data_IF_073360306111
#
_entry.id   IF_073360306111
#
_cell.length_a   1.000
_cell.length_b   1.000
_cell.length_c   1.000
_cell.angle_alpha   90.00
_cell.angle_beta   90.00
_cell.angle_gamma   90.00
#
_symmetry.space_group_name_H-M   'P 1'
#
loop_
_entity.id
_entity.type
_entity.pdbx_description
1 polymer ?
#
# COMPACT_ATOMS: atom_id res chain seq x y z
N UNK A 1 -65.26 -71.54 -75.43
CA UNK A 1 -66.15 -69.79 -74.69
C UNK A 1 -66.02 -70.04 -73.53
N UNK A 2 -65.06 -69.42 -72.92
CA UNK A 2 -64.72 -69.22 -71.38
C UNK A 2 -63.52 -68.52 -71.19
N UNK A 3 -63.78 -66.96 -70.65
CA UNK A 3 -62.74 -66.56 -70.35
C UNK A 3 -62.61 -66.21 -68.87
N UNK A 4 -61.39 -67.07 -68.39
CA UNK A 4 -60.83 -66.67 -66.64
C UNK A 4 -59.72 -65.37 -66.79
N UNK A 5 -60.80 -64.67 -65.81
CA UNK A 5 -59.57 -63.24 -65.09
C UNK A 5 -59.10 -63.43 -64.36
N UNK A 6 -57.99 -63.31 -64.72
CA UNK A 6 -56.71 -63.88 -63.26
C UNK A 6 -56.85 -62.09 -62.69
N UNK A 7 -56.53 -61.93 -61.74
CA UNK A 7 -56.43 -61.43 -60.37
C UNK A 7 -55.05 -61.13 -60.25
N UNK A 8 -54.95 -59.55 -60.54
CA UNK A 8 -53.30 -59.32 -60.09
C UNK A 8 -52.97 -58.48 -58.84
N UNK A 9 -52.88 -59.34 -57.85
CA UNK A 9 -52.66 -58.70 -56.58
C UNK A 9 -51.10 -58.30 -56.86
N UNK A 10 -51.03 -56.89 -57.08
CA UNK A 10 -50.28 -56.17 -56.43
C UNK A 10 -49.70 -56.15 -54.76
N UNK A 11 -48.43 -56.66 -54.95
CA UNK A 11 -48.05 -57.02 -53.49
C UNK A 11 -47.22 -55.44 -53.39
N UNK A 12 -47.78 -54.77 -52.43
CA UNK A 12 -46.98 -53.43 -52.06
C UNK A 12 -45.82 -54.04 -51.49
N UNK A 13 -44.49 -53.89 -51.95
CA UNK A 13 -43.09 -53.89 -51.12
C UNK A 13 -42.93 -52.91 -50.46
N UNK A 14 -43.06 -52.76 -49.18
CA UNK A 14 -42.72 -51.55 -48.65
C UNK A 14 -41.14 -51.82 -48.48
N UNK A 15 -40.45 -51.10 -49.46
CA UNK A 15 -38.98 -50.90 -49.23
C UNK A 15 -38.59 -50.33 -47.81
N UNK A 16 -37.44 -51.91 -47.16
CA UNK A 16 -37.21 -51.33 -45.97
C UNK A 16 -36.08 -50.21 -46.20
N UNK A 17 -35.49 -49.68 -47.35
CA UNK A 17 -34.67 -48.60 -47.64
C UNK A 17 -35.14 -47.41 -46.85
N UNK A 18 -35.94 -47.04 -47.43
CA UNK A 18 -37.27 -45.66 -46.77
C UNK A 18 -36.92 -45.59 -45.38
N UNK A 19 -37.20 -46.85 -44.59
CA UNK A 19 -37.74 -46.74 -42.91
C UNK A 19 -36.02 -46.34 -42.26
N UNK A 20 -34.91 -47.50 -43.05
CA UNK A 20 -33.37 -47.07 -42.79
C UNK A 20 -32.69 -45.50 -42.93
N UNK A 21 -33.14 -45.16 -44.07
CA UNK A 21 -32.80 -43.88 -43.91
C UNK A 21 -33.64 -42.74 -43.69
N UNK A 22 -34.82 -43.02 -42.67
CA UNK A 22 -35.72 -41.97 -41.91
C UNK A 22 -35.00 -41.62 -40.98
N UNK A 23 -34.77 -43.25 -40.46
CA UNK A 23 -33.89 -43.55 -38.87
C UNK A 23 -32.43 -43.11 -38.78
N UNK A 24 -31.86 -43.25 -39.94
CA UNK A 24 -30.54 -42.83 -40.15
C UNK A 24 -30.42 -40.93 -40.29
N UNK A 25 -31.38 -40.27 -40.87
CA UNK A 25 -31.63 -39.49 -41.21
C UNK A 25 -32.26 -38.31 -39.10
N UNK A 26 -33.15 -39.21 -38.55
CA UNK A 26 -33.29 -38.70 -37.56
C UNK A 26 -32.47 -38.71 -36.52
N UNK A 27 -31.76 -40.10 -36.87
CA UNK A 27 -30.37 -40.54 -35.77
C UNK A 27 -29.59 -39.10 -36.10
N UNK A 28 -29.12 -38.99 -37.34
CA UNK A 28 -28.27 -38.11 -37.18
C UNK A 28 -27.81 -36.85 -37.03
N UNK A 29 -29.40 -36.20 -36.73
CA UNK A 29 -29.37 -34.76 -36.14
C UNK A 29 -29.62 -34.73 -34.95
N UNK A 30 -30.22 -36.34 -34.20
CA UNK A 30 -31.00 -36.10 -32.79
C UNK A 30 -29.52 -36.36 -32.02
N UNK A 31 -28.51 -36.75 -32.22
CA UNK A 31 -27.10 -36.89 -31.65
C UNK A 31 -26.39 -35.18 -31.99
N UNK A 32 -26.11 -34.50 -32.31
CA UNK A 32 -25.86 -33.71 -32.77
C UNK A 32 -26.58 -32.36 -31.69
N UNK A 33 -27.62 -32.59 -32.06
CA UNK A 33 -28.64 -31.73 -31.27
C UNK A 33 -28.66 -31.96 -29.22
N UNK A 34 -28.79 -33.14 -28.94
CA UNK A 34 -28.14 -33.50 -27.67
C UNK A 34 -26.93 -33.30 -27.17
N UNK A 35 -25.96 -33.64 -28.02
CA UNK A 35 -24.48 -32.59 -27.96
C UNK A 35 -24.60 -31.57 -27.71
N UNK A 36 -25.34 -30.93 -28.25
CA UNK A 36 -25.57 -29.06 -28.24
C UNK A 36 -26.21 -28.90 -27.01
N UNK A 37 -27.25 -29.21 -26.78
CA UNK A 37 -27.82 -29.02 -25.50
C UNK A 37 -27.10 -29.53 -24.49
N UNK A 38 -26.40 -30.72 -24.15
CA UNK A 38 -25.29 -30.68 -23.08
C UNK A 38 -24.40 -29.97 -22.74
N UNK A 39 -23.87 -29.38 -23.66
CA UNK A 39 -22.88 -28.12 -24.24
C UNK A 39 -23.69 -27.00 -23.65
N UNK A 40 -24.96 -26.56 -23.82
CA UNK A 40 -25.51 -25.30 -23.71
C UNK A 40 -26.35 -25.79 -22.07
N UNK A 41 -26.45 -26.65 -21.82
CA UNK A 41 -27.13 -26.60 -20.04
C UNK A 41 -25.44 -26.75 -19.21
N UNK A 42 -24.20 -27.52 -19.73
CA UNK A 42 -23.26 -27.13 -18.64
C UNK A 42 -23.04 -25.67 -19.23
N UNK A 43 -22.75 -25.34 -20.28
CA UNK A 43 -22.37 -23.66 -19.65
C UNK A 43 -23.27 -22.96 -18.89
N UNK A 44 -24.46 -23.28 -18.74
CA UNK A 44 -25.84 -22.24 -18.11
C UNK A 44 -25.72 -23.10 -16.75
N UNK A 45 -25.09 -23.99 -16.26
CA UNK A 45 -24.61 -24.41 -14.84
C UNK A 45 -23.79 -23.95 -14.48
N UNK A 46 -22.27 -24.46 -15.32
CA UNK A 46 -21.34 -23.38 -14.57
C UNK A 46 -21.43 -21.52 -14.75
N UNK A 47 -22.16 -20.83 -15.88
CA UNK A 47 -22.40 -19.32 -15.06
C UNK A 47 -23.35 -19.27 -14.32
N UNK A 48 -24.67 -20.23 -13.74
CA UNK A 48 -24.94 -19.86 -12.94
C UNK A 48 -24.17 -20.28 -11.65
N UNK A 49 -23.78 -21.26 -11.14
CA UNK A 49 -22.26 -21.50 -10.14
C UNK A 49 -21.62 -20.34 -10.23
N UNK A 50 -21.01 -19.64 -11.08
CA UNK A 50 -19.78 -18.51 -11.09
C UNK A 50 -20.48 -17.38 -10.04
N UNK A 51 -21.99 -16.80 -10.83
CA UNK A 51 -22.77 -15.99 -10.55
C UNK A 51 -23.12 -16.25 -8.96
N UNK A 52 -23.72 -17.40 -8.37
CA UNK A 52 -23.70 -17.97 -6.99
C UNK A 52 -22.48 -17.75 -5.99
N UNK A 53 -21.09 -18.22 -6.86
CA UNK A 53 -19.96 -18.02 -5.94
C UNK A 53 -19.23 -16.47 -6.08
N UNK A 54 -19.67 -15.91 -7.09
CA UNK A 54 -19.66 -14.22 -6.20
C UNK A 54 -20.43 -13.63 -5.75
N UNK A 55 -21.56 -13.61 -5.73
CA UNK A 55 -22.50 -12.93 -4.40
C UNK A 55 -22.18 -13.70 -3.19
N UNK A 56 -21.70 -14.70 -3.26
CA UNK A 56 -21.03 -14.98 -1.36
C UNK A 56 -20.00 -14.42 -1.22
N UNK A 57 -19.04 -14.43 -2.12
CA UNK A 57 -17.65 -13.51 -2.04
C UNK A 57 -17.89 -12.46 -1.43
N UNK A 58 -19.06 -11.49 -2.80
CA UNK A 58 -19.39 -10.22 -1.83
C UNK A 58 -19.98 -9.72 -0.82
N UNK A 59 -20.65 -10.89 -0.14
CA UNK A 59 -21.20 -11.21 1.26
C UNK A 59 -20.08 -11.62 1.80
N UNK A 60 -19.06 -12.29 2.25
CA UNK A 60 -18.09 -12.24 3.12
C UNK A 60 -16.81 -11.32 3.02
N UNK A 61 -17.13 -10.69 1.49
CA UNK A 61 -15.93 -9.56 1.80
C UNK A 61 -16.55 -8.53 2.13
N UNK A 62 -18.03 -8.06 2.90
CA UNK A 62 -18.58 -7.37 3.48
C UNK A 62 -19.06 -6.41 2.47
N UNK A 63 -19.14 -6.90 1.23
CA UNK A 63 -20.06 -5.90 0.70
C UNK A 63 -21.12 -5.18 0.43
N UNK A 64 -22.17 -5.59 1.17
CA UNK A 64 -23.44 -4.68 1.87
C UNK A 64 -22.70 -3.91 2.83
N UNK A 65 -21.56 -3.89 3.87
CA UNK A 65 -21.10 -2.96 4.63
C UNK A 65 -20.33 -1.87 3.98
N UNK A 66 -19.68 -2.24 3.11
CA UNK A 66 -18.86 -1.24 2.07
C UNK A 66 -20.39 -0.22 1.60
N UNK A 67 -21.47 -0.50 0.98
CA UNK A 67 -22.37 0.27 0.64
C UNK A 67 -22.98 1.07 1.64
N UNK A 68 -22.83 0.66 3.04
CA UNK A 68 -23.12 1.19 3.81
C UNK A 68 -22.79 2.76 4.39
N UNK A 69 -21.33 1.65 4.17
CA UNK A 69 -19.89 3.39 4.64
C UNK A 69 -19.61 4.22 3.50
N UNK A 70 -19.92 3.87 2.34
CA UNK A 70 -19.59 4.71 1.20
C UNK A 70 -20.84 4.77 0.58
N UNK A 71 -21.19 6.39 0.01
CA UNK A 71 -22.42 6.34 -0.58
C UNK A 71 -22.49 5.39 -1.91
N UNK A 72 -23.64 5.45 -1.60
CA UNK A 72 -24.20 3.92 -2.95
C UNK A 72 -23.61 4.22 -4.28
N UNK A 73 -24.33 4.95 -4.79
CA UNK A 73 -23.74 5.45 -5.76
C UNK A 73 -22.42 5.55 -6.51
N UNK A 74 -21.90 6.05 -5.53
CA UNK A 74 -20.12 6.04 -5.16
C UNK A 74 -19.76 4.43 -5.25
N UNK A 75 -20.26 3.90 -4.13
CA UNK A 75 -19.69 2.31 -3.75
C UNK A 75 -20.13 1.28 -4.99
N UNK A 76 -20.87 1.66 -6.40
CA UNK A 76 -21.02 1.06 -7.32
C UNK A 76 -20.32 1.45 -8.23
N UNK A 77 -19.86 2.94 -8.87
CA UNK A 77 -18.88 3.21 -9.14
C UNK A 77 -17.34 2.82 -9.19
N UNK A 78 -17.01 2.69 -7.41
CA UNK A 78 -16.06 2.27 -7.50
C UNK A 78 -15.82 0.73 -7.27
N UNK A 79 -16.79 -0.44 -7.98
CA UNK A 79 -16.88 -1.84 -7.75
C UNK A 79 -16.08 -1.97 -9.29
N UNK A 80 -15.03 -2.51 -9.61
CA UNK A 80 -14.35 -3.44 -10.42
C UNK A 80 -15.07 -4.66 -10.44
N UNK A 81 -15.23 -5.76 -11.98
CA UNK A 81 -15.24 -6.60 -12.09
C UNK A 81 -13.93 -7.54 -12.24
N UNK A 82 -13.78 -8.81 -11.75
CA UNK A 82 -12.86 -9.56 -11.93
C UNK A 82 -12.64 -9.83 -13.16
N UNK A 83 -13.43 -9.61 -14.25
CA UNK A 83 -13.16 -10.14 -15.53
C UNK A 83 -12.06 -8.97 -16.01
N UNK A 84 -12.57 -7.45 -15.51
CA UNK A 84 -11.57 -6.05 -15.64
C UNK A 84 -10.29 -6.07 -15.60
N UNK A 85 -10.33 -6.86 -14.27
CA UNK A 85 -8.78 -6.51 -13.62
C UNK A 85 -8.04 -7.86 -14.17
N UNK A 86 -8.51 -8.93 -14.49
CA UNK A 86 -7.75 -10.19 -14.82
C UNK A 86 -7.54 -9.22 -16.36
N UNK A 87 -8.11 -8.82 -17.44
CA UNK A 87 -7.90 -8.06 -18.76
C UNK A 87 -6.81 -7.18 -18.14
N UNK A 88 -7.07 -6.06 -17.19
CA UNK A 88 -6.31 -5.07 -17.21
C UNK A 88 -4.78 -5.62 -17.08
N UNK A 89 -4.42 -7.23 -16.17
CA UNK A 89 -3.13 -7.48 -15.66
C UNK A 89 -2.33 -8.66 -16.38
N UNK A 90 -3.59 -9.09 -17.54
CA UNK A 90 -2.89 -9.84 -17.95
C UNK A 90 -3.22 -11.76 -17.23
N UNK A 91 -4.06 -11.66 -16.61
CA UNK A 91 -4.41 -12.61 -15.90
C UNK A 91 -3.46 -12.50 -14.75
N UNK A 92 -2.88 -11.58 -14.32
CA UNK A 92 -2.11 -11.55 -13.18
C UNK A 92 -0.40 -12.06 -13.50
N UNK A 93 -0.46 -11.56 -14.48
CA UNK A 93 0.75 -12.08 -15.32
C UNK A 93 2.14 -11.46 -14.36
N UNK A 94 2.95 -12.61 -13.86
CA UNK A 94 4.11 -12.02 -13.10
C UNK A 94 5.00 -11.16 -13.34
N UNK A 95 5.32 -10.51 -14.80
CA UNK A 95 5.99 -9.48 -15.82
C UNK A 95 5.49 -7.79 -15.60
N UNK A 96 4.28 -8.33 -14.72
CA UNK A 96 3.11 -7.07 -14.20
C UNK A 96 3.39 -6.60 -12.68
N UNK A 97 3.75 -7.67 -12.05
CA UNK A 97 4.24 -7.34 -10.55
C UNK A 97 5.28 -6.04 -10.66
N UNK A 98 4.79 -5.44 -9.27
CA UNK A 98 5.45 -4.50 -9.37
C UNK A 98 6.22 -4.48 -7.58
N UNK A 99 5.23 -5.01 -6.64
CA UNK A 99 5.86 -5.49 -5.59
C UNK A 99 5.11 -7.06 -4.79
N UNK A 100 5.77 -7.59 -4.21
CA UNK A 100 5.22 -8.47 -2.93
C UNK A 100 5.55 -8.23 -1.65
N UNK A 101 4.68 -8.25 -0.60
CA UNK A 101 4.93 -7.70 0.78
C UNK A 101 3.88 -8.65 1.56
N UNK A 102 3.96 -8.55 2.94
CA UNK A 102 3.13 -9.35 4.10
C UNK A 102 1.61 -9.03 3.47
N UNK A 103 1.16 -7.94 3.17
CA UNK A 103 0.05 -7.30 3.19
C UNK A 103 -0.59 -8.07 1.54
N UNK A 104 0.13 -8.52 0.68
CA UNK A 104 -0.77 -8.76 -0.79
C UNK A 104 0.50 -8.86 -1.38
N UNK A 105 0.40 -8.80 -3.05
CA UNK A 105 1.10 -8.98 -4.14
C UNK A 105 0.27 -7.10 -4.82
N UNK A 106 0.96 -6.85 -5.46
CA UNK A 106 0.91 -5.64 -6.41
C UNK A 106 1.12 -5.43 -7.69
N UNK A 107 0.09 -5.65 -8.39
CA UNK A 107 -0.06 -5.56 -10.12
C UNK A 107 0.07 -4.10 -10.66
N UNK A 108 0.92 -3.78 -11.97
CA UNK A 108 0.85 -3.10 -12.78
C UNK A 108 -0.56 -3.52 -14.07
N UNK A 109 -1.62 -2.96 -13.85
CA UNK A 109 -3.16 -3.00 -14.57
C UNK A 109 -3.02 -1.81 -16.05
N UNK A 110 -3.48 -2.25 -17.12
CA UNK A 110 -4.09 -1.00 -18.38
C UNK A 110 -5.10 -1.27 -18.10
N UNK A 111 -6.13 -0.57 -17.94
CA UNK A 111 -8.09 -0.71 -18.08
C UNK A 111 -8.55 -0.59 -19.33
N UNK A 112 -9.32 -0.46 -20.04
CA UNK A 112 -9.57 -0.54 -21.50
C UNK A 112 -9.51 0.96 -22.01
N UNK A 113 -10.27 2.03 -21.23
CA UNK A 113 -9.70 3.44 -21.09
C UNK A 113 -8.28 3.82 -21.80
N UNK A 114 -7.32 2.86 -21.24
CA UNK A 114 -5.78 3.23 -21.52
C UNK A 114 -5.29 3.90 -19.89
N UNK A 115 -5.86 3.80 -19.36
CA UNK A 115 -5.63 4.00 -18.03
C UNK A 115 -4.61 3.39 -16.99
N UNK A 116 -3.62 3.49 -16.68
CA UNK A 116 -2.66 2.47 -16.24
C UNK A 116 -3.03 2.63 -14.33
N UNK A 117 -3.17 1.36 -13.94
CA UNK A 117 -3.69 1.28 -12.54
C UNK A 117 -2.55 0.58 -11.54
N UNK A 118 -2.89 0.41 -10.44
CA UNK A 118 -2.06 -0.60 -9.48
C UNK A 118 -2.72 -1.69 -8.92
N UNK A 119 -2.88 -2.66 -8.82
CA UNK A 119 -3.92 -3.32 -8.20
C UNK A 119 -2.88 -4.30 -7.33
N UNK A 120 -3.61 -4.02 -6.32
CA UNK A 120 -3.36 -5.06 -4.61
C UNK A 120 -4.10 -6.15 -4.73
N UNK A 121 -3.50 -7.42 -4.50
CA UNK A 121 -4.35 -8.39 -4.62
C UNK A 121 -3.74 -8.85 -2.75
N UNK A 122 -4.44 -9.12 -2.21
CA UNK A 122 -4.12 -9.66 -0.75
C UNK A 122 -4.06 -11.22 -0.60
N UNK A 123 -2.92 -11.32 0.25
CA UNK A 123 -2.71 -13.34 0.06
C UNK A 123 -3.36 -14.10 0.74
N UNK A 124 -3.69 -13.71 1.80
CA UNK A 124 -4.74 -14.46 2.71
C UNK A 124 -6.27 -14.03 3.19
N UNK A 125 -7.55 -14.90 3.19
CA UNK A 125 -8.69 -15.27 3.20
C UNK A 125 -8.50 -14.85 4.95
N UNK A 126 -7.63 -14.24 5.46
CA UNK A 126 -7.96 -13.63 6.92
C UNK A 126 -9.03 -12.56 7.06
N UNK A 127 -10.26 -12.96 8.42
CA UNK A 127 -10.69 -12.22 8.79
C UNK A 127 -9.89 -10.42 8.72
N UNK A 128 -8.79 -10.71 9.68
CA UNK A 128 -7.78 -9.57 9.94
C UNK A 128 -7.79 -8.81 8.40
N UNK A 129 -7.25 -9.36 7.49
CA UNK A 129 -7.11 -8.48 5.86
C UNK A 129 -8.60 -8.08 5.48
N UNK A 130 -9.44 -8.76 5.44
CA UNK A 130 -10.72 -8.30 5.25
C UNK A 130 -10.86 -7.11 5.95
N UNK A 131 -10.69 -7.17 7.51
CA UNK A 131 -10.98 -5.63 8.34
C UNK A 131 -10.53 -4.48 7.31
N UNK A 132 -9.10 -4.70 7.31
CA UNK A 132 -7.70 -3.59 6.74
C UNK A 132 -8.37 -3.40 5.52
N UNK A 133 -8.91 -4.08 4.61
CA UNK A 133 -9.38 -4.05 3.25
C UNK A 133 -10.58 -3.34 3.40
N UNK A 134 -11.74 -3.02 4.01
CA UNK A 134 -12.90 -1.96 4.14
C UNK A 134 -12.48 -0.87 4.91
N UNK A 135 -11.53 -1.09 5.65
CA UNK A 135 -11.14 0.42 6.61
C UNK A 135 -10.55 0.93 5.33
N UNK A 136 -9.87 0.35 4.76
CA UNK A 136 -8.71 1.18 3.55
C UNK A 136 -9.39 1.84 2.46
N UNK A 137 -10.89 1.11 2.16
CA UNK A 137 -11.77 1.79 1.04
C UNK A 137 -12.30 3.24 1.82
N UNK A 138 -12.97 2.34 3.24
CA UNK A 138 -13.61 3.59 3.87
C UNK A 138 -13.35 4.85 3.77
N UNK A 139 -11.80 4.62 4.28
CA UNK A 139 -10.92 6.08 4.80
C UNK A 139 -10.56 6.79 3.16
N UNK A 140 -9.96 6.23 2.28
CA UNK A 140 -9.66 6.93 1.03
C UNK A 140 -10.60 6.61 0.08
N UNK A 141 -12.10 6.63 0.20
CA UNK A 141 -12.99 7.07 -0.51
C UNK A 141 -13.73 8.55 -0.12
N UNK A 142 -12.95 8.83 1.84
CA UNK A 142 -13.59 10.26 2.04
C UNK A 142 -11.89 11.28 1.29
N UNK A 143 -11.23 11.23 1.24
CA UNK A 143 -9.82 11.54 0.93
C UNK A 143 -9.63 12.07 -0.17
N UNK A 144 -9.58 13.73 -0.02
CA UNK A 144 -8.78 13.99 -1.68
C UNK A 144 -7.56 14.82 -1.16
N UNK A 145 -6.53 14.46 -1.47
CA UNK A 145 -5.53 14.73 -1.10
C UNK A 145 -4.27 14.68 -2.14
N UNK A 146 -3.67 15.80 -2.65
CA UNK A 146 -2.30 15.73 -3.86
C UNK A 146 -1.54 14.86 -3.14
N UNK A 147 -1.48 14.33 -2.08
CA UNK A 147 -0.02 13.39 -1.70
C UNK A 147 -0.61 12.60 -0.88
N UNK A 148 -1.75 12.15 -1.29
CA UNK A 148 -1.96 10.99 -1.07
C UNK A 148 -2.57 9.78 -2.19
N UNK A 149 -2.34 8.92 -2.11
CA UNK A 149 -2.66 7.67 -3.29
C UNK A 149 -4.26 7.84 -3.08
N UNK A 150 -4.48 7.75 -4.28
CA UNK A 150 -5.95 7.94 -4.76
C UNK A 150 -6.41 6.26 -5.00
N UNK A 151 -7.66 5.91 -4.21
CA UNK A 151 -8.29 4.80 -4.95
C UNK A 151 -9.34 5.03 -5.71
N UNK A 152 -9.40 4.44 -6.78
CA UNK A 152 -10.28 4.58 -8.02
C UNK A 152 -11.41 3.36 -7.54
N UNK A 153 -11.07 2.11 -6.75
CA UNK A 153 -11.97 1.28 -6.33
C UNK A 153 -11.70 0.04 -5.85
N UNK A 154 -12.59 -1.28 -5.80
CA UNK A 154 -12.29 -2.34 -5.51
C UNK A 154 -12.78 -3.79 -6.07
N UNK A 155 -12.43 -4.70 -6.12
CA UNK A 155 -13.14 -5.68 -6.25
C UNK A 155 -13.71 -7.20 -5.30
N UNK A 156 -14.71 -7.02 -5.10
CA UNK A 156 -15.24 -8.09 -3.89
C UNK A 156 -16.09 -9.26 -4.66
N UNK A 157 -15.65 -9.67 -5.98
CA UNK A 157 -16.10 -11.10 -6.32
C UNK A 157 -15.04 -12.45 -6.17
N UNK A 158 -14.32 -12.15 -5.75
CA UNK A 158 -13.00 -13.24 -5.26
C UNK A 158 -13.01 -13.71 -4.21
N UNK A 159 -12.41 -14.76 -3.58
CA UNK A 159 -12.08 -15.05 -2.25
C UNK A 159 -11.05 -14.31 -1.43
N UNK A 160 -10.75 -13.39 -2.32
CA UNK A 160 -9.17 -12.24 -1.62
C UNK A 160 -10.23 -11.00 -2.06
N UNK A 161 -10.42 -10.23 -1.63
CA UNK A 161 -11.26 -8.96 -2.67
C UNK A 161 -9.39 -7.70 -3.15
N UNK A 162 -9.91 -7.19 -3.86
CA UNK A 162 -8.24 -6.45 -4.25
C UNK A 162 -9.01 -5.18 -4.66
N UNK A 163 -7.96 -3.99 -3.91
CA UNK A 163 -7.97 -2.73 -3.96
C UNK A 163 -7.26 -1.93 -5.81
N UNK A 164 -8.02 -0.89 -6.04
CA UNK A 164 -7.04 -0.24 -7.93
C UNK A 164 -7.39 0.91 -7.36
N UNK A 165 -5.82 0.76 -6.93
CA UNK A 165 -5.26 2.05 -6.92
C UNK A 165 -4.44 3.45 -8.48
N UNK A 166 -4.24 4.65 -8.20
CA UNK A 166 -3.54 5.42 -8.90
C UNK A 166 -2.43 4.64 -9.18
N UNK A 167 -1.56 4.56 -10.48
CA UNK A 167 -0.61 3.92 -10.52
C UNK A 167 0.39 4.93 -10.38
N UNK A 168 1.78 4.97 -9.41
CA UNK A 168 2.80 6.18 -9.44
C UNK A 168 4.22 4.95 -9.93
N UNK A 169 4.80 5.71 -10.82
CA UNK A 169 5.32 5.44 -11.34
C UNK A 169 7.02 5.01 -11.05
N UNK A 170 7.32 5.88 -10.16
CA UNK A 170 9.12 5.91 -9.63
C UNK A 170 9.39 5.08 -8.30
N UNK A 171 8.36 3.88 -8.14
CA UNK A 171 8.78 3.11 -6.91
C UNK A 171 8.61 3.93 -5.57
N UNK A 172 9.77 3.72 -4.51
CA UNK A 172 9.18 4.43 -3.02
C UNK A 172 10.44 4.95 -2.63
N UNK A 173 10.16 5.71 -1.24
CA UNK A 173 11.26 6.70 -1.38
C UNK A 173 12.35 5.57 -0.26
N UNK A 174 11.92 4.17 0.23
CA UNK A 174 12.68 3.44 0.34
C UNK A 174 13.49 3.20 -0.53
N UNK A 175 13.26 2.89 -1.71
CA UNK A 175 13.99 2.41 -3.09
C UNK A 175 15.51 3.34 -3.66
N UNK A 176 14.67 4.81 -3.50
CA UNK A 176 15.63 6.36 -3.57
C UNK A 176 16.79 5.89 -2.41
N UNK A 177 16.33 5.65 -1.38
CA UNK A 177 17.56 5.96 -0.19
C UNK A 177 18.60 5.14 -0.13
N UNK A 178 17.93 3.36 -0.15
CA UNK A 178 19.04 2.69 0.01
C UNK A 178 19.14 2.14 -0.98
N UNK A 179 19.05 2.03 -2.41
CA UNK A 179 19.54 1.66 -3.39
C UNK A 179 20.84 2.42 -3.92
N UNK A 180 22.22 1.80 -3.87
CA UNK A 180 22.98 2.49 -4.55
C UNK A 180 23.16 2.60 -5.84
N UNK A 181 22.85 3.71 -6.29
CA UNK A 181 22.74 4.10 -7.96
C UNK A 181 23.51 5.63 -8.39
N UNK A 182 23.39 5.55 -9.34
CA UNK A 182 23.65 7.09 -10.01
C UNK A 182 22.08 8.15 -9.50
N UNK A 183 20.84 7.59 -9.54
CA UNK A 183 19.75 8.57 -8.49
C UNK A 183 20.08 8.62 -7.32
N UNK A 184 20.57 8.94 -7.05
CA UNK A 184 20.39 9.76 -5.22
C UNK A 184 19.54 11.03 -5.71
N UNK A 185 18.79 10.77 -4.06
CA UNK A 185 17.58 12.08 -4.54
C UNK A 185 18.62 12.85 -3.76
N UNK A 186 18.52 14.50 -4.80
CA UNK A 186 19.10 16.07 -3.87
C UNK A 186 19.25 16.23 -2.63
N UNK A 187 19.24 16.84 -2.05
CA UNK A 187 18.78 17.11 -0.77
C UNK A 187 18.10 17.76 -1.03
N UNK A 188 17.67 19.21 -1.44
CA UNK A 188 16.27 19.87 -2.19
C UNK A 188 14.90 18.68 -2.12
N UNK A 189 15.54 17.37 -2.83
CA UNK A 189 14.15 16.72 -3.05
C UNK A 189 13.67 16.00 -1.80
N UNK A 190 14.62 15.62 -0.57
CA UNK A 190 14.74 15.15 0.16
C UNK A 190 13.78 16.12 0.99
N UNK A 191 14.41 17.48 0.60
CA UNK A 191 13.18 18.45 1.94
C UNK A 191 11.59 18.24 1.13
N UNK A 192 11.47 18.40 -0.61
CA UNK A 192 10.74 18.60 -0.68
C UNK A 192 9.41 17.36 -0.54
N UNK A 193 10.01 16.04 -0.66
CA UNK A 193 9.27 14.78 -0.41
C UNK A 193 8.62 15.05 1.28
N UNK A 194 10.02 15.25 2.41
CA UNK A 194 9.64 15.23 3.52
C UNK A 194 8.04 16.49 3.59
N UNK A 195 8.35 17.59 3.17
CA UNK A 195 7.34 18.51 3.52
C UNK A 195 6.29 17.82 2.64
N UNK A 196 5.91 17.33 1.78
CA UNK A 196 4.84 16.62 0.54
C UNK A 196 4.47 15.82 1.79
N UNK A 197 5.21 14.88 2.53
CA UNK A 197 4.45 13.69 2.73
C UNK A 197 4.12 14.03 4.53
N UNK A 198 4.59 15.39 5.04
CA UNK A 198 4.10 15.97 6.26
C UNK A 198 3.04 16.32 5.91
N UNK A 199 2.79 17.57 4.90
CA UNK A 199 1.12 17.59 4.32
C UNK A 199 0.33 16.70 4.32
N UNK A 200 0.29 15.48 3.74
CA UNK A 200 -0.11 14.38 3.66
C UNK A 200 -1.09 14.23 5.00
N UNK A 201 0.00 13.98 6.24
CA UNK A 201 -0.56 13.63 7.52
C UNK A 201 -0.92 14.70 8.12
N UNK A 202 -0.50 15.49 8.10
CA UNK A 202 -1.42 16.79 8.71
C UNK A 202 -2.38 17.24 8.50
N UNK A 203 -2.81 16.57 6.88
CA UNK A 203 -4.47 16.87 6.53
C UNK A 203 -5.00 15.14 7.06
N UNK A 204 -4.28 14.66 7.02
CA UNK A 204 -4.89 13.37 7.58
C UNK A 204 -5.80 13.39 9.44
N UNK A 205 -4.61 13.92 10.20
CA UNK A 205 -4.73 14.18 11.70
C UNK A 205 -6.05 15.43 11.61
N UNK A 206 -6.05 16.29 10.75
CA UNK A 206 -6.85 17.80 10.89
C UNK A 206 -8.16 17.56 10.53
N UNK A 207 -8.60 16.66 10.21
CA UNK A 207 -10.36 16.16 9.13
C UNK A 207 -11.16 16.64 10.20
N UNK A 208 -12.06 17.39 10.06
CA UNK A 208 -13.09 17.94 10.68
C UNK A 208 -14.06 17.50 11.79
N UNK A 209 -13.90 16.28 11.69
CA UNK A 209 -14.85 14.91 12.83
C UNK A 209 -13.96 14.30 13.56
N UNK A 210 -13.03 13.39 12.98
CA UNK A 210 -12.47 12.07 13.08
C UNK A 210 -11.12 12.31 12.39
N UNK A 211 -9.75 12.26 13.43
CA UNK A 211 -8.20 12.18 13.03
C UNK A 211 -8.35 10.92 12.76
N UNK A 212 -7.75 11.04 11.67
CA UNK A 212 -7.06 9.73 10.90
C UNK A 212 -5.55 9.44 11.12
N UNK A 213 -5.39 8.38 11.79
CA UNK A 213 -3.84 8.18 12.31
C UNK A 213 -3.47 7.36 10.99
N UNK A 214 -2.37 6.90 10.08
CA UNK A 214 -2.16 6.41 9.39
C UNK A 214 -1.68 5.06 10.23
N UNK A 215 -0.71 5.04 10.86
CA UNK A 215 -0.32 3.92 12.25
C UNK A 215 0.81 2.69 11.32
N UNK A 216 1.26 3.00 9.66
CA UNK A 216 2.46 2.37 9.40
C UNK A 216 3.02 3.44 8.40
N UNK A 217 3.30 4.66 9.17
CA UNK A 217 4.09 5.84 8.44
C UNK A 217 5.83 5.03 8.34
N UNK A 218 6.16 5.02 7.23
CA UNK A 218 7.84 4.63 6.67
C UNK A 218 7.86 4.80 5.52
N UNK A 219 9.12 4.57 4.57
CA UNK A 219 9.80 5.07 3.60
C UNK A 219 9.30 4.48 2.74
N UNK A 220 8.93 3.28 2.78
CA UNK A 220 8.16 1.97 1.82
C UNK A 220 7.27 2.30 1.23
N UNK A 221 6.33 3.15 2.60
CA UNK A 221 4.84 3.54 2.32
C UNK A 221 4.68 4.80 1.68
N UNK A 222 5.55 5.60 0.98
CA UNK A 222 5.75 6.84 0.62
C UNK A 222 6.01 7.12 -1.17
N UNK A 223 5.41 7.02 -1.68
CA UNK A 223 5.39 6.56 -2.86
C UNK A 223 6.11 8.14 -4.09
N UNK A 224 7.29 8.19 -4.79
CA UNK A 224 7.23 8.75 -5.43
C UNK A 224 6.89 8.79 -7.55
N UNK A 225 6.11 9.75 -7.64
CA UNK A 225 6.16 10.00 -9.30
C UNK A 225 6.87 10.46 -10.22
N UNK A 226 6.94 10.33 -11.20
CA UNK A 226 8.15 11.12 -11.79
C UNK A 226 8.70 12.09 -11.86
N UNK A 227 8.11 12.98 -10.98
CA UNK A 227 8.68 14.31 -10.76
C UNK A 227 8.96 14.27 -9.37
N UNK A 228 9.01 13.12 -8.83
CA UNK A 228 9.26 13.06 -7.65
C UNK A 228 8.68 13.62 -6.40
N UNK A 229 7.25 13.61 -6.92
CA UNK A 229 6.33 13.85 -6.35
C UNK A 229 6.02 12.89 -5.08
N UNK A 230 5.73 13.37 -3.77
CA UNK A 230 5.72 12.17 -2.90
C UNK A 230 3.99 11.80 -2.45
N UNK A 231 3.55 10.97 -2.42
CA UNK A 231 2.54 10.18 -2.39
C UNK A 231 2.31 9.02 -1.63
N UNK A 232 1.52 8.99 -0.17
CA UNK A 232 1.51 8.25 1.43
C UNK A 232 0.40 7.37 0.57
N UNK A 233 0.48 6.23 0.66
CA UNK A 233 -0.09 4.70 0.53
C UNK A 233 -0.12 3.85 1.58
N UNK A 234 -0.79 2.55 2.05
CA UNK A 234 -0.88 2.11 2.39
C UNK A 234 -1.72 2.47 3.80
N UNK A 235 -3.05 2.63 3.45
CA UNK A 235 -4.25 2.82 4.30
C UNK A 235 -4.60 1.65 5.42
N UNK A 236 -4.32 0.24 5.34
CA UNK A 236 -5.25 -1.01 5.61
C UNK A 236 -4.84 -0.80 7.35
N UNK A 237 -4.00 0.19 7.81
CA UNK A 237 -3.66 -0.24 9.23
C UNK A 237 -4.41 0.96 9.81
N UNK A 238 -4.51 1.90 9.30
CA UNK A 238 -5.12 3.49 9.65
C UNK A 238 -6.24 2.98 10.76
N UNK A 239 -6.63 3.85 11.61
CA UNK A 239 -7.57 4.19 12.27
C UNK A 239 -7.94 5.84 12.55
N UNK A 240 -9.63 5.87 12.51
CA UNK A 240 -10.16 7.10 12.98
C UNK A 240 -10.36 6.99 14.26
N UNK A 241 -10.15 8.17 15.35
CA UNK A 241 -10.09 8.80 16.35
C UNK A 241 -10.88 10.01 16.16
N UNK A 242 -11.58 9.81 16.96
CA UNK A 242 -12.94 11.09 17.36
C UNK A 242 -12.25 12.12 17.65
N UNK A 243 -12.45 13.12 17.62
CA UNK A 243 -11.03 14.90 18.13
C UNK A 243 -11.60 15.14 19.23
N UNK A 244 -12.88 14.49 20.27
CA UNK A 244 -12.66 14.62 21.56
C UNK A 244 -11.96 13.33 22.31
N UNK A 245 -11.06 13.13 21.53
CA UNK A 245 -10.43 11.64 22.30
C UNK A 245 -8.59 11.99 22.07
N UNK A 246 -8.04 11.95 23.10
CA UNK A 246 -6.23 12.28 22.99
C UNK A 246 -5.89 10.43 22.54
N UNK A 247 -6.72 9.45 22.41
CA UNK A 247 -6.18 8.44 21.85
C UNK A 247 -7.20 7.41 22.03
N UNK A 248 -6.64 5.89 21.61
CA UNK A 248 -7.72 4.98 21.33
C UNK A 248 -6.58 3.73 21.80
N UNK A 249 -7.43 3.12 22.80
CA UNK A 249 -6.45 1.80 22.85
C UNK A 249 -6.92 0.65 22.08
N UNK A 250 -5.62 -0.06 21.23
CA UNK A 250 -6.21 -0.50 20.21
C UNK A 250 -4.86 -2.09 19.93
N UNK A 251 -5.02 -2.74 19.48
CA UNK A 251 -3.70 -3.75 19.21
C UNK A 251 -2.72 -3.11 18.42
N UNK A 252 -1.52 -3.78 19.04
CA UNK A 252 -0.04 -3.14 18.31
C UNK A 252 0.14 -3.61 17.36
N UNK A 253 0.16 -2.71 16.01
CA UNK A 253 0.37 -2.85 14.36
C UNK A 253 1.30 -1.40 13.67
N UNK A 254 1.95 -2.29 13.65
CA UNK A 254 2.82 -0.57 12.81
C UNK A 254 4.40 -2.10 12.10
N UNK A 255 5.48 -1.27 11.51
CA UNK A 255 6.73 -1.59 11.52
C UNK A 255 7.58 -1.48 11.93
N UNK A 256 7.75 -2.72 12.99
CA UNK A 256 9.49 -2.31 13.67
C UNK A 256 10.58 -1.67 13.18
N UNK A 257 11.01 -0.87 13.33
CA UNK A 257 12.15 0.02 13.34
C UNK A 257 11.24 1.50 13.29
N UNK A 258 10.10 1.86 13.16
CA UNK A 258 9.14 2.92 13.15
C UNK A 258 7.99 3.40 14.43
N UNK A 259 7.99 1.73 14.67
CA UNK A 259 7.22 1.69 15.77
C UNK A 259 7.34 3.10 16.89
N UNK A 260 6.12 3.18 16.94
CA UNK A 260 6.59 4.11 18.43
C UNK A 260 6.43 3.61 19.66
N UNK A 261 7.42 3.88 20.80
CA UNK A 261 7.88 3.13 21.67
C UNK A 261 6.80 3.82 22.64
N UNK A 262 5.92 4.83 23.71
CA UNK A 262 4.51 4.69 23.74
C UNK A 262 3.48 4.38 23.15
N UNK A 263 3.47 4.13 21.77
CA UNK A 263 1.99 3.32 21.76
C UNK A 263 2.56 1.94 21.56
N UNK A 264 3.65 1.32 21.72
CA UNK A 264 3.93 0.03 22.06
C UNK A 264 3.65 -0.31 23.90
N UNK A 265 4.17 0.93 24.31
CA UNK A 265 4.23 0.26 25.75
C UNK A 265 2.63 0.12 26.27
N UNK A 266 1.97 1.05 25.95
CA UNK A 266 0.73 2.01 26.31
C UNK A 266 -0.06 1.13 25.47
N UNK A 267 -0.19 0.37 24.25
CA UNK A 267 -1.52 0.36 23.94
C UNK A 267 -2.36 1.07 23.30
N UNK A 268 -2.12 2.45 23.46
CA UNK A 268 -2.43 3.83 23.43
C UNK A 268 -2.39 4.23 21.91
N UNK A 269 -2.84 4.17 20.92
CA UNK A 269 -2.54 4.98 19.64
C UNK A 269 -3.05 6.40 19.65
N UNK A 270 -2.39 7.32 19.08
CA UNK A 270 -2.60 8.75 19.03
C UNK A 270 -1.99 9.04 17.68
N UNK A 271 -2.62 10.50 17.23
CA UNK A 271 -1.66 11.42 16.01
C UNK A 271 -0.02 11.21 16.42
N UNK A 272 0.33 11.56 17.72
CA UNK A 272 1.74 11.34 18.20
C UNK A 272 2.63 10.28 18.00
N UNK A 273 1.85 9.22 17.35
CA UNK A 273 2.46 7.73 16.86
C UNK A 273 3.01 8.00 15.53
N UNK A 274 2.24 8.33 14.58
CA UNK A 274 2.62 9.05 13.35
C UNK A 274 3.83 9.92 13.02
N UNK A 275 3.73 11.01 14.27
CA UNK A 275 5.02 11.78 14.53
C UNK A 275 6.43 11.43 14.60
N UNK A 276 5.94 10.01 15.28
CA UNK A 276 7.59 9.66 15.56
C UNK A 276 7.56 8.57 14.60
N UNK A 277 6.84 7.72 14.05
CA UNK A 277 7.46 6.95 12.54
C UNK A 277 7.75 7.71 11.64
N UNK A 278 7.43 8.93 11.34
CA UNK A 278 7.51 10.54 10.48
C UNK A 278 9.30 10.76 10.62
N UNK A 279 9.30 11.26 12.28
CA UNK A 279 10.72 11.46 12.49
C UNK A 279 12.04 10.13 11.86
N UNK A 280 11.70 8.65 12.67
CA UNK A 280 12.54 7.90 11.55
C UNK A 280 12.56 8.07 10.31
N UNK A 281 11.74 8.39 9.48
CA UNK A 281 11.86 8.45 8.26
C UNK A 281 12.43 10.13 7.39
N UNK A 282 12.83 10.83 8.86
CA UNK A 282 13.56 11.90 8.10
C UNK A 282 14.87 11.81 8.87
N UNK A 283 14.99 10.80 9.60
CA UNK A 283 16.43 10.18 10.16
C UNK A 283 17.14 9.37 8.65
N UNK A 284 16.46 8.79 8.14
CA UNK A 284 16.59 7.77 7.29
C UNK A 284 17.00 9.12 5.58
N UNK A 285 16.46 10.16 5.67
CA UNK A 285 16.30 10.92 4.79
C UNK A 285 18.16 11.60 4.86
N UNK A 286 18.31 11.90 6.40
CA UNK A 286 19.61 12.36 6.53
C UNK A 286 20.88 11.59 6.16
N UNK A 287 20.27 10.24 6.65
CA UNK A 287 21.61 9.36 6.75
C UNK A 287 21.52 7.70 5.89
N UNK A 288 20.28 7.93 5.04
CA UNK A 288 20.52 6.98 4.18
C UNK A 288 20.56 5.33 5.07
N UNK A 289 20.46 5.55 6.16
CA UNK A 289 20.81 4.18 6.78
C UNK A 289 19.21 3.86 6.97
N UNK A 290 19.01 2.52 6.88
CA UNK A 290 17.61 1.47 7.42
C UNK A 290 17.77 1.48 8.94
N UNK A 291 16.31 2.05 9.81
CA UNK A 291 16.00 1.44 10.85
C UNK A 291 15.72 0.16 10.97
N UNK A 292 17.15 -0.66 11.42
CA UNK A 292 17.39 -1.97 11.32
C UNK A 292 16.85 -2.61 12.83
N UNK A 293 16.29 -3.67 12.29
CA UNK A 293 15.83 -4.25 13.41
C UNK A 293 16.98 -5.21 13.37
N UNK A 294 17.19 -5.39 14.63
CA UNK A 294 18.62 -6.38 15.50
C UNK A 294 18.73 -7.58 14.56
N UNK A 295 19.96 -7.46 14.12
CA UNK A 295 20.61 -8.88 13.98
C UNK A 295 21.33 -9.55 14.61
N UNK A 296 22.23 -8.71 15.14
CA UNK A 296 22.92 -9.05 16.46
C UNK A 296 22.83 -8.47 18.06
N UNK A 297 23.38 -9.08 19.09
CA UNK A 297 23.29 -8.52 20.25
C UNK A 297 24.24 -7.26 20.78
N UNK A 298 24.53 -6.65 19.35
CA UNK A 298 25.61 -5.79 19.91
C UNK A 298 25.15 -4.72 18.71
N UNK A 299 24.61 -4.69 18.20
CA UNK A 299 23.82 -3.29 17.02
C UNK A 299 23.20 -2.27 17.67
N UNK A 300 23.76 -1.10 17.80
CA UNK A 300 22.72 0.09 18.41
C UNK A 300 21.85 0.16 17.08
N UNK A 301 20.27 0.38 17.55
CA UNK A 301 19.38 1.00 16.52
C UNK A 301 19.91 2.51 15.68
N UNK A 302 19.49 2.73 14.51
CA UNK A 302 19.47 4.20 13.97
C UNK A 302 19.52 5.05 14.83
N UNK A 303 17.90 4.78 15.41
CA UNK A 303 17.71 6.00 16.30
C UNK A 303 18.33 6.28 17.44
N UNK A 304 18.45 5.32 18.25
CA UNK A 304 19.37 5.25 19.26
C UNK A 304 20.99 6.12 18.98
N UNK A 305 21.76 5.41 17.85
CA UNK A 305 22.50 6.28 17.53
C UNK A 305 22.67 7.80 17.26
N UNK A 306 21.41 8.11 16.08
CA UNK A 306 21.23 9.35 16.00
C UNK A 306 21.36 10.43 17.40
N UNK A 307 20.08 9.91 18.13
CA UNK A 307 19.99 10.44 19.77
C UNK A 307 21.25 10.50 20.32
N UNK A 308 22.07 9.98 20.41
CA UNK A 308 23.63 9.83 20.93
C UNK A 308 24.20 10.57 20.18
N UNK A 309 24.54 10.82 19.24
CA UNK A 309 25.09 11.81 18.00
C UNK A 309 25.11 13.52 18.00
N UNK A 310 23.59 13.23 18.29
CA UNK A 310 23.13 14.92 18.25
C UNK A 310 23.24 15.31 19.94
N UNK A 311 23.01 14.51 20.70
CA UNK A 311 23.57 14.94 22.31
C UNK A 311 25.01 15.10 22.67
N UNK A 312 25.62 15.05 21.18
CA UNK A 312 27.53 15.25 21.33
C UNK A 312 27.87 16.05 20.27
N UNK A 313 27.02 16.60 19.73
CA UNK A 313 27.42 17.43 18.61
C UNK A 313 27.85 17.32 17.25
N UNK A 314 28.12 15.70 17.38
CA UNK A 314 28.63 14.98 16.16
C UNK A 314 27.76 14.11 15.14
N UNK A 315 26.80 14.74 15.21
CA UNK A 315 25.97 14.63 13.90
C UNK A 315 26.11 14.51 12.47
N UNK A 316 27.66 15.11 11.81
CA UNK A 316 28.17 15.15 11.09
C UNK A 316 28.73 13.23 10.65
N UNK A 317 29.09 12.62 11.85
CA UNK A 317 29.44 11.56 11.90
C UNK A 317 28.47 10.14 11.20
N UNK A 318 27.29 10.61 10.76
CA UNK A 318 26.33 9.92 10.70
C UNK A 318 25.14 10.25 9.41
N UNK A 319 25.34 11.77 9.17
CA UNK A 319 25.17 12.24 7.78
C UNK A 319 25.33 11.52 6.38
N UNK A 320 24.51 11.73 5.31
CA UNK A 320 24.61 11.29 4.09
C UNK A 320 25.49 12.32 3.58
N UNK A 321 27.11 11.80 2.52
CA UNK A 321 27.82 12.59 2.26
C UNK A 321 27.43 13.79 1.44
N UNK A 322 26.38 13.30 0.69
CA UNK A 322 25.62 14.05 -0.19
C UNK A 322 24.60 15.71 0.43
N UNK A 323 24.16 15.17 1.92
CA UNK A 323 23.70 16.36 2.77
C UNK A 323 24.25 16.83 3.06
N UNK A 324 25.84 16.39 3.56
CA UNK A 324 27.01 17.43 4.18
C UNK A 324 27.68 18.52 3.04
N UNK A 325 27.38 17.73 1.72
CA UNK A 325 27.79 19.00 0.58
C UNK A 325 26.72 19.77 0.06
N UNK A 326 25.54 19.54 0.37
CA UNK A 326 24.40 19.98 -0.58
C UNK A 326 23.61 20.93 0.17
N UNK A 327 23.75 20.73 1.88
CA UNK A 327 22.96 21.67 2.68
C UNK A 327 23.06 21.58 4.06
N UNK A 328 23.98 21.67 4.56
CA UNK A 328 24.91 21.44 6.12
C UNK A 328 24.18 22.27 7.11
N UNK A 329 23.87 23.34 6.61
CA UNK A 329 22.90 24.02 7.58
C UNK A 329 21.58 23.54 7.84
N UNK A 330 20.79 23.66 6.62
CA UNK A 330 19.27 23.06 6.41
C UNK A 330 19.50 21.22 7.18
N UNK A 331 20.51 20.98 7.22
CA UNK A 331 20.41 19.30 7.69
C UNK A 331 20.56 19.38 9.15
N UNK A 332 21.37 20.55 10.26
CA UNK A 332 21.61 20.52 11.25
C UNK A 332 20.12 21.12 12.14
N UNK A 333 19.25 22.12 11.09
CA UNK A 333 17.33 22.29 11.69
C UNK A 333 16.79 20.86 11.04
N UNK A 334 17.54 20.25 10.65
CA UNK A 334 15.93 19.23 9.72
C UNK A 334 16.43 17.93 11.10
N UNK A 335 17.58 17.98 11.28
CA UNK A 335 18.04 16.62 12.24
C UNK A 335 17.15 17.38 13.72
N UNK A 336 16.93 18.54 13.92
CA UNK A 336 16.43 18.95 15.25
C UNK A 336 15.20 18.57 15.10
N UNK A 337 14.30 19.00 13.95
CA UNK A 337 13.25 18.40 13.89
C UNK A 337 12.97 17.33 14.12
N UNK A 338 13.70 16.36 13.47
CA UNK A 338 13.62 14.92 13.42
C UNK A 338 13.67 14.58 15.14
N UNK A 339 14.95 15.16 15.52
CA UNK A 339 14.82 14.98 17.57
C UNK A 339 13.78 15.03 18.05
N UNK A 340 13.22 16.31 17.82
CA UNK A 340 12.01 16.43 18.23
C UNK A 340 10.47 15.57 18.02
N UNK A 341 10.70 15.28 16.77
CA UNK A 341 9.74 13.76 16.34
C UNK A 341 9.89 12.65 17.42
N UNK A 342 11.03 12.54 17.64
CA UNK A 342 11.32 11.48 18.37
C UNK A 342 11.56 11.46 19.68
N UNK A 343 10.82 12.55 20.63
CA UNK A 343 10.65 12.18 22.12
C UNK A 343 10.11 10.85 22.38
N UNK A 344 10.27 10.34 23.33
CA UNK A 344 9.70 9.43 23.84
C UNK A 344 8.12 9.30 24.43
N UNK A 345 7.79 10.82 24.75
CA UNK A 345 6.11 11.05 25.72
C UNK A 345 5.61 11.75 23.76
N UNK A 346 4.48 11.29 23.51
CA UNK A 346 3.58 11.94 22.54
C UNK A 346 3.59 13.38 22.69
N UNK A 347 3.33 13.64 24.25
CA UNK A 347 2.77 15.15 24.36
C UNK A 347 3.80 15.99 24.08
N UNK A 348 5.47 15.60 24.23
CA UNK A 348 6.23 16.75 24.22
C UNK A 348 6.80 16.13 22.21
N UNK A 349 6.21 16.10 21.03
CA UNK A 349 6.25 16.06 20.09
C UNK A 349 5.59 16.71 19.91
N UNK A 350 5.93 17.59 18.40
CA UNK A 350 4.78 19.00 17.39
C UNK A 350 3.82 18.30 16.85
N UNK A 351 2.85 18.68 16.69
CA UNK A 351 1.85 18.46 15.45
C UNK A 351 2.30 18.21 14.23
N UNK A 352 2.02 17.13 13.49
CA UNK A 352 2.09 17.23 12.00
C UNK A 352 2.26 18.29 11.31
N UNK A 353 0.60 19.17 11.82
CA UNK A 353 0.76 20.27 10.69
C UNK A 353 2.60 21.60 11.27
N UNK A 354 2.66 21.34 12.46
CA UNK A 354 3.51 22.38 13.28
C UNK A 354 5.14 21.63 12.84
N UNK A 355 5.58 20.28 12.76
CA UNK A 355 6.68 19.59 11.19
C UNK A 355 6.27 20.42 10.07
N UNK A 356 5.21 19.92 9.25
CA UNK A 356 4.92 20.90 7.97
C UNK A 356 5.48 21.90 7.94
N UNK A 357 4.72 23.17 8.93
CA UNK A 357 5.84 24.58 8.84
C UNK A 357 6.96 24.53 9.04
N UNK A 358 7.64 24.19 9.51
CA UNK A 358 8.82 23.72 9.71
C UNK A 358 9.78 23.50 8.56
N UNK A 359 9.36 22.33 7.93
CA UNK A 359 9.85 21.82 6.76
C UNK A 359 9.88 22.89 5.55
N UNK A 360 8.50 23.67 4.96
CA UNK A 360 8.11 24.31 4.88
C UNK A 360 9.12 25.79 4.40
N UNK A 361 9.59 26.27 5.86
CA UNK A 361 10.88 27.36 6.39
C UNK A 361 11.55 26.81 5.79
N UNK A 362 12.48 25.30 6.26
CA UNK A 362 13.55 24.87 5.37
C UNK A 362 13.74 24.90 4.00
N UNK A 363 12.79 24.77 3.37
CA UNK A 363 12.96 24.21 1.87
C UNK A 363 12.88 25.93 1.52
N UNK A 364 12.42 26.80 1.83
CA UNK A 364 12.36 28.23 1.45
C UNK A 364 13.62 29.13 1.91
N UNK A 365 14.61 28.60 2.93
CA UNK A 365 15.53 29.25 3.14
C UNK A 365 16.73 28.69 2.43
N UNK A 366 16.32 27.54 1.90
CA UNK A 366 17.53 26.67 1.32
C UNK A 366 17.76 27.11 -0.39
N UNK A 367 16.15 27.86 -1.00
CA UNK A 367 16.17 28.60 -2.34
C UNK A 367 16.65 29.54 -2.34
N UNK A 368 16.30 30.38 -1.27
CA UNK A 368 16.84 32.14 -0.84
C UNK A 368 18.32 32.09 -1.21
N UNK A 369 19.41 31.29 -0.45
CA UNK A 369 20.25 30.87 -0.43
C UNK A 369 21.07 30.61 -1.93
N UNK A 370 20.55 29.56 -2.29
CA UNK A 370 21.04 29.48 -3.56
C UNK A 370 21.02 30.29 -4.81
N UNK A 371 19.94 31.59 -4.02
CA UNK A 371 19.74 32.86 -5.22
C UNK A 371 20.55 33.76 -4.95
N UNK A 372 21.21 33.56 -3.88
CA UNK A 372 22.01 34.56 -3.03
C UNK A 372 23.46 34.04 -3.26
N UNK A 373 24.07 33.21 -3.46
CA UNK A 373 25.58 32.57 -3.47
C UNK A 373 25.66 31.53 -4.70
N UNK A 374 25.54 32.37 -5.95
CA UNK A 374 27.15 31.97 -6.96
C UNK A 374 28.60 31.70 -6.93
N UNK A 375 28.68 31.06 -5.29
CA UNK A 375 29.92 31.72 -4.72
C UNK A 375 30.15 31.43 -3.50
N UNK A 376 31.28 30.01 -3.55
CA UNK A 376 31.65 29.48 -2.78
C UNK A 376 31.44 29.80 -0.80
N UNK A 377 31.40 28.87 0.07
CA UNK A 377 32.32 28.86 1.16
C UNK A 377 31.79 26.94 1.72
N UNK A 378 33.35 26.65 1.92
CA UNK A 378 33.34 25.26 2.24
C UNK A 378 33.92 25.31 3.36
N UNK A 379 32.91 24.51 4.49
CA UNK A 379 33.07 24.51 5.85
C UNK A 379 33.21 23.04 6.16
N UNK A 380 34.92 22.24 5.98
CA UNK A 380 34.81 20.77 6.59
C UNK A 380 34.30 20.26 7.98
N UNK A 381 33.54 19.52 7.21
CA UNK A 381 33.73 18.47 9.37
C UNK A 381 34.70 17.79 9.11
N UNK A 382 35.38 17.50 9.58
CA UNK A 382 37.05 16.78 10.06
C UNK A 382 36.99 15.45 10.83
N UNK A 383 36.49 14.29 10.08
CA UNK A 383 36.83 13.28 11.27
C UNK A 383 37.96 12.59 12.26
N UNK A 384 36.78 13.04 13.15
CA UNK A 384 37.45 12.48 14.96
C UNK A 384 37.63 11.19 14.99
N UNK A 385 39.02 10.39 15.19
CA UNK A 385 38.77 9.04 15.24
C UNK A 385 38.47 8.49 16.62
N UNK A 386 37.37 7.39 16.44
CA UNK A 386 37.32 6.64 17.63
C UNK A 386 37.90 6.78 19.13
N UNK A 387 37.46 7.14 20.08
CA UNK A 387 38.42 6.74 21.28
C UNK A 387 37.08 6.11 22.18
N UNK A 388 36.79 4.86 22.63
CA UNK A 388 36.04 4.06 23.52
C UNK A 388 35.74 4.96 24.72
N UNK A 389 34.97 5.29 25.18
CA UNK A 389 34.49 5.66 26.78
C UNK A 389 33.09 5.06 27.08
N UNK A 390 33.21 4.86 28.12
CA UNK A 390 31.94 3.73 29.03
C UNK A 390 30.43 5.21 28.89
N UNK A 391 29.65 5.07 28.67
CA UNK A 391 28.18 5.86 29.12
C UNK A 391 26.93 4.83 29.24
N UNK A 392 27.05 4.39 30.57
CA UNK A 392 26.10 3.07 30.69
C UNK A 392 24.53 2.93 31.19
N UNK A 393 24.05 4.84 31.51
CA UNK A 393 22.61 4.44 31.86
C UNK A 393 21.19 5.32 31.70
N UNK A 394 21.98 5.19 30.25
CA UNK A 394 20.61 5.71 28.95
C UNK A 394 19.91 4.55 28.30
N UNK A 395 20.63 3.82 28.26
CA UNK A 395 21.02 2.76 27.01
C UNK A 395 20.10 1.29 27.78
N UNK A 396 19.52 1.87 29.08
CA UNK A 396 19.08 0.72 29.63
C UNK A 396 17.31 0.19 29.40
N UNK A 397 16.42 1.47 28.62
CA UNK A 397 15.35 1.81 28.61
C UNK A 397 15.18 1.07 27.24
N UNK A 398 15.77 1.84 26.38
CA UNK A 398 15.62 1.45 24.60
C UNK A 398 16.15 -0.63 24.72
N UNK A 399 17.07 -0.64 25.32
CA UNK A 399 17.65 -2.32 25.41
C UNK A 399 16.65 -3.27 25.58
N UNK A 400 15.69 -2.59 26.99
CA UNK A 400 14.62 -3.71 27.85
C UNK A 400 13.47 -3.15 26.56
N UNK A 401 13.17 -2.20 26.38
CA UNK A 401 12.30 -2.45 25.17
C UNK A 401 12.16 -3.13 23.99
N UNK A 402 13.79 -3.69 23.80
CA UNK A 402 13.60 -4.20 22.24
C UNK A 402 14.12 -5.60 23.25
N UNK A 403 14.62 -5.77 24.38
CA UNK A 403 14.18 -7.60 24.89
C UNK A 403 12.87 -7.74 24.79
N UNK A 404 12.28 -7.16 25.16
CA UNK A 404 10.68 -7.46 25.64
C UNK A 404 9.86 -7.85 24.24
N UNK A 405 10.13 -6.61 23.36
CA UNK A 405 9.58 -7.10 21.99
C UNK A 405 9.92 -8.57 21.19
N UNK A 406 11.65 -9.49 21.27
CA UNK A 406 11.95 -10.49 21.25
C UNK A 406 11.06 -11.87 21.65
N UNK A 407 10.69 -11.10 23.25
CA UNK A 407 10.07 -12.51 23.91
C UNK A 407 8.82 -12.64 23.82
N UNK A 408 7.71 -11.96 23.05
CA UNK A 408 6.52 -12.06 22.65
C UNK A 408 6.09 -12.42 21.44
N UNK A 409 7.11 -13.89 21.50
CA UNK A 409 6.57 -14.68 20.18
C UNK A 409 5.80 -15.99 20.83
#
# INVERSE_FOLDING_TARGET
>A
PGGTQGDARTQDLWEPTSLLLSIGGACGLAVPSLFVFVLTMAYILKARKATKLKALFFRQNRGLLLQQLVDRVIAERMTFSLAVLEKATDNFDDTRKLGSGGHGTVYRGILSNSRVVAIKKSKATIQKEIDGFINEVAILSQINHRNVVRLYGCCLETQVPMLVYEFISNGTLCDHLHVRGPRSLSWIDRLRIALEAASALAYLHSSASVSIVHRDVKSANILLDDRLTAKVSDFGASRGIPINQEGIATAIEGTFGYLDPEYYQTGRLSDKSDVYSFGVVLVEMLTRQKPTVFSSSDSISLIALFNLLMLQDKLCEILDSQVISEGMQEAKEFAELASTCLNLKGEDRPTMRQVEIKLERLLRSNRDRKTEHGGSAEQYCTPSQMTNGNTSRQYSMEQEFLLSASLSR
#
